data_IF_101320741073
#
_entry.id   IF_101320741073
#
_cell.length_a   1.000
_cell.length_b   1.000
_cell.length_c   1.000
_cell.angle_alpha   90.00
_cell.angle_beta   90.00
_cell.angle_gamma   90.00
#
_symmetry.space_group_name_H-M   'P 1'
#
loop_
_entity.id
_entity.type
_entity.pdbx_description
1 polymer ?
#
# COMPACT_ATOMS: atom_id res chain seq x y z
N UNK A 1 -0.05 46.98 14.76
CA UNK A 1 -0.76 47.56 14.58
C UNK A 1 -1.25 48.17 15.81
N UNK A 2 -0.67 49.35 16.48
CA UNK A 2 -1.31 49.68 17.76
C UNK A 2 -2.71 50.46 17.85
N UNK A 3 -3.42 49.47 19.22
CA UNK A 3 -4.47 49.81 19.26
C UNK A 3 -4.91 51.31 19.20
N UNK A 4 -5.83 51.87 18.91
CA UNK A 4 -5.93 53.44 18.72
C UNK A 4 -6.95 53.14 20.01
N UNK A 5 -6.90 54.44 20.72
CA UNK A 5 -7.35 54.58 22.20
C UNK A 5 -9.31 54.44 21.60
N UNK A 6 -10.02 53.48 22.07
CA UNK A 6 -11.85 53.28 21.94
C UNK A 6 -11.94 52.63 20.60
N UNK A 7 -11.21 52.00 19.85
CA UNK A 7 -11.06 50.76 18.85
C UNK A 7 -11.88 49.93 19.05
N UNK A 8 -12.68 49.16 18.30
CA UNK A 8 -13.27 47.96 18.55
C UNK A 8 -12.23 46.99 17.55
N UNK A 9 -11.93 45.65 18.77
CA UNK A 9 -11.30 44.46 18.28
C UNK A 9 -12.04 43.80 17.72
N UNK A 10 -11.96 43.79 16.13
CA UNK A 10 -12.62 43.28 15.43
C UNK A 10 -12.31 41.78 15.32
N UNK A 11 -11.63 41.42 15.99
CA UNK A 11 -10.74 39.92 16.12
C UNK A 11 -11.81 39.00 16.83
N UNK A 12 -12.41 39.74 18.28
CA UNK A 12 -13.32 39.43 18.98
C UNK A 12 -15.01 39.49 18.64
N UNK A 13 -15.06 40.80 17.86
CA UNK A 13 -16.69 40.92 17.28
C UNK A 13 -16.93 39.37 16.36
N UNK A 14 -15.82 39.28 15.50
CA UNK A 14 -16.14 38.40 14.33
C UNK A 14 -15.78 36.73 15.00
N UNK A 15 -15.07 36.63 16.39
CA UNK A 15 -14.89 35.24 16.97
C UNK A 15 -15.68 34.31 16.40
N UNK A 16 -16.77 34.24 17.24
CA UNK A 16 -17.48 33.39 17.21
C UNK A 16 -18.38 33.45 16.28
N UNK A 17 -17.91 33.93 15.32
CA UNK A 17 -18.68 33.68 13.52
C UNK A 17 -18.07 33.03 12.67
N UNK A 18 -16.82 32.97 12.97
CA UNK A 18 -15.46 32.44 12.32
C UNK A 18 -15.70 30.75 12.83
N UNK A 19 -15.62 30.43 13.92
CA UNK A 19 -16.12 29.25 14.63
C UNK A 19 -16.81 28.44 14.59
N UNK A 20 -17.78 29.67 14.36
CA UNK A 20 -19.06 28.59 13.80
C UNK A 20 -19.10 28.65 12.10
N UNK A 21 -18.69 29.28 11.68
CA UNK A 21 -18.79 28.92 10.36
C UNK A 21 -17.57 27.69 9.62
N UNK A 22 -16.44 27.73 10.28
CA UNK A 22 -15.94 26.76 10.49
C UNK A 22 -16.52 25.34 10.89
N UNK A 23 -17.31 25.47 11.83
CA UNK A 23 -17.87 23.66 12.33
C UNK A 23 -19.15 23.72 11.35
N UNK A 24 -20.07 24.54 10.78
CA UNK A 24 -21.25 25.03 9.89
C UNK A 24 -20.29 23.74 8.58
N UNK A 25 -19.41 24.25 8.37
CA UNK A 25 -18.16 23.71 7.34
C UNK A 25 -17.84 22.27 7.00
N UNK A 26 -17.60 22.22 8.07
CA UNK A 26 -16.96 20.68 8.39
C UNK A 26 -18.18 19.87 8.88
N UNK A 27 -19.09 19.94 9.38
CA UNK A 27 -20.92 19.20 9.55
C UNK A 27 -21.31 19.19 7.92
N UNK A 28 -21.39 19.61 7.34
CA UNK A 28 -21.57 19.72 5.85
C UNK A 28 -20.92 18.89 5.28
N UNK A 29 -19.40 18.42 5.51
CA UNK A 29 -18.46 18.21 4.88
C UNK A 29 -18.74 16.42 5.25
N UNK A 30 -19.15 16.52 6.56
CA UNK A 30 -19.29 15.29 6.89
C UNK A 30 -20.14 14.54 6.78
N UNK A 31 -21.51 15.08 6.33
CA UNK A 31 -22.85 14.40 6.11
C UNK A 31 -22.70 14.12 4.57
N UNK A 32 -21.97 14.71 4.05
CA UNK A 32 -21.91 14.28 2.56
C UNK A 32 -20.78 13.00 2.68
N UNK A 33 -20.15 12.67 3.59
CA UNK A 33 -19.13 11.37 3.67
C UNK A 33 -20.64 10.05 4.31
N UNK A 34 -21.38 10.62 4.94
CA UNK A 34 -22.36 9.57 5.15
C UNK A 34 -23.39 9.44 4.32
N UNK A 35 -23.76 9.74 3.20
CA UNK A 35 -24.63 9.81 1.88
C UNK A 35 -24.82 8.44 1.46
N UNK A 36 -25.02 7.63 2.00
CA UNK A 36 -24.92 6.24 1.39
C UNK A 36 -25.91 6.06 -0.25
N UNK A 37 -26.28 6.95 -0.39
CA UNK A 37 -27.60 7.12 -1.31
C UNK A 37 -26.93 7.02 -3.10
N UNK A 38 -25.30 6.93 -3.44
CA UNK A 38 -24.74 6.76 -4.57
C UNK A 38 -24.29 5.75 -4.45
N UNK A 39 -24.21 4.70 -4.99
CA UNK A 39 -22.99 3.53 -4.80
C UNK A 39 -22.25 3.66 -6.12
N UNK A 40 -21.33 4.35 -5.20
CA UNK A 40 -19.66 5.03 -6.30
C UNK A 40 -18.89 3.61 -7.16
N UNK A 41 -19.56 2.52 -6.57
CA UNK A 41 -18.84 0.79 -7.17
C UNK A 41 -18.71 0.74 -8.35
N UNK A 42 -19.34 1.34 -9.07
CA UNK A 42 -19.51 1.09 -10.75
C UNK A 42 -19.27 2.02 -11.91
N UNK A 43 -18.66 3.78 -11.03
CA UNK A 43 -17.81 4.19 -12.02
C UNK A 43 -16.62 4.71 -11.46
N UNK A 44 -15.72 4.73 -12.45
CA UNK A 44 -14.72 5.06 -12.46
C UNK A 44 -13.67 6.24 -12.90
N UNK A 45 -13.24 6.76 -12.61
CA UNK A 45 -12.70 7.64 -13.06
C UNK A 45 -11.06 7.50 -14.24
N UNK A 46 -10.85 8.50 -14.86
CA UNK A 46 -9.26 8.30 -15.79
C UNK A 46 -8.14 7.47 -15.46
N UNK A 47 -8.65 7.38 -13.86
CA UNK A 47 -7.29 6.92 -13.11
C UNK A 47 -8.05 5.91 -12.37
N UNK A 48 -8.66 5.09 -12.34
CA UNK A 48 -9.66 3.76 -11.73
C UNK A 48 -9.65 4.08 -10.76
N UNK A 49 -9.86 5.45 -10.27
CA UNK A 49 -10.35 5.71 -8.65
C UNK A 49 -12.04 6.27 -8.94
N UNK A 50 -12.61 6.18 -7.35
CA UNK A 50 -13.99 6.22 -7.29
C UNK A 50 -14.11 7.98 -7.21
N UNK A 51 -14.93 8.63 -7.95
CA UNK A 51 -14.79 10.21 -8.22
C UNK A 51 -15.62 10.81 -7.15
N UNK A 52 -16.00 9.56 -5.69
CA UNK A 52 -16.39 10.83 -4.68
C UNK A 52 -15.16 11.26 -4.19
N UNK A 53 -13.74 10.53 -3.66
CA UNK A 53 -12.33 11.04 -3.33
C UNK A 53 -12.40 12.23 -3.85
N UNK A 54 -12.24 12.57 -5.12
CA UNK A 54 -11.26 13.67 -5.86
C UNK A 54 -13.03 15.00 -5.56
N UNK A 55 -14.31 14.61 -5.82
CA UNK A 55 -15.25 15.55 -5.53
C UNK A 55 -14.92 15.99 -3.98
N UNK A 56 -15.00 15.52 -2.85
CA UNK A 56 -14.79 15.89 -1.62
C UNK A 56 -13.48 16.60 -1.58
N UNK A 57 -11.99 16.28 -2.04
CA UNK A 57 -11.14 17.50 -1.92
C UNK A 57 -11.45 18.41 -2.57
N UNK A 58 -11.99 18.23 -3.96
CA UNK A 58 -12.48 19.65 -4.40
C UNK A 58 -13.36 20.40 -3.60
N UNK A 59 -14.58 20.04 -2.68
CA UNK A 59 -15.05 20.95 -2.47
C UNK A 59 -14.40 21.20 -0.97
N UNK A 60 -13.76 20.09 -0.43
CA UNK A 60 -12.63 20.70 0.41
C UNK A 60 -11.89 21.93 0.08
N UNK A 61 -10.67 22.18 -0.94
CA UNK A 61 -9.89 23.25 -1.58
C UNK A 61 -10.59 24.31 -1.58
N UNK A 62 -12.27 24.57 -2.30
CA UNK A 62 -13.15 25.52 -2.52
C UNK A 62 -13.34 26.22 -1.04
N UNK A 63 -13.96 25.42 0.05
CA UNK A 63 -14.11 25.47 1.36
C UNK A 63 -12.89 26.35 1.76
N UNK A 64 -11.38 25.55 1.80
CA UNK A 64 -10.50 26.61 2.49
C UNK A 64 -10.03 27.85 1.46
N UNK A 65 -10.64 27.84 0.63
CA UNK A 65 -10.23 29.03 -0.24
C UNK A 65 -11.14 30.28 0.03
N UNK A 66 -12.57 29.65 1.01
CA UNK A 66 -13.38 31.12 1.09
C UNK A 66 -12.93 31.33 2.52
N UNK A 67 -12.12 30.56 3.34
CA UNK A 67 -10.46 31.14 4.69
C UNK A 67 -9.74 32.16 4.31
N UNK A 68 -8.93 32.35 3.25
CA UNK A 68 -7.67 32.53 2.71
C UNK A 68 -7.36 34.13 3.57
N UNK A 69 -8.88 34.70 2.99
CA UNK A 69 -8.55 36.36 3.49
C UNK A 69 -8.71 36.33 5.34
N UNK A 70 -9.14 35.37 5.94
CA UNK A 70 -9.74 35.04 6.95
C UNK A 70 -8.01 34.66 8.37
N UNK A 71 -7.80 33.80 7.45
CA UNK A 71 -5.97 32.91 7.55
C UNK A 71 -4.98 34.19 7.56
N UNK A 72 -4.97 34.65 6.24
CA UNK A 72 -3.74 36.30 6.08
C UNK A 72 -4.25 36.98 7.47
N UNK A 73 -5.15 37.46 8.10
CA UNK A 73 -5.87 38.38 8.80
C UNK A 73 -5.37 37.66 10.06
N UNK A 74 -5.79 36.63 10.14
CA UNK A 74 -6.03 35.85 12.01
C UNK A 74 -5.40 34.63 11.41
N UNK A 75 -4.29 34.31 11.83
CA UNK A 75 -3.23 32.73 11.19
C UNK A 75 -3.77 31.98 12.36
N UNK A 76 -3.86 32.37 13.02
CA UNK A 76 -4.74 31.22 14.69
C UNK A 76 -5.82 30.51 14.00
N UNK A 77 -6.86 30.56 13.25
CA UNK A 77 -7.77 29.79 12.86
C UNK A 77 -7.40 28.96 12.15
N UNK A 78 -6.05 28.99 11.59
CA UNK A 78 -5.68 27.77 10.75
C UNK A 78 -5.64 26.39 12.17
N UNK A 79 -5.14 26.61 13.17
CA UNK A 79 -5.62 25.28 13.79
C UNK A 79 -6.46 24.74 13.73
N UNK A 80 -7.70 25.62 13.92
CA UNK A 80 -9.13 25.35 13.78
C UNK A 80 -9.58 24.28 12.48
N UNK A 81 -9.18 24.96 11.37
CA UNK A 81 -8.99 24.34 9.99
C UNK A 81 -8.48 23.19 10.05
N UNK A 82 -7.52 23.59 10.43
CA UNK A 82 -6.80 21.88 10.51
C UNK A 82 -7.10 20.46 10.99
N UNK A 83 -7.77 20.72 11.99
CA UNK A 83 -8.32 19.60 13.35
C UNK A 83 -10.06 19.48 12.22
N UNK A 84 -9.93 20.43 11.39
CA UNK A 84 -11.90 20.21 10.86
C UNK A 84 -11.37 19.35 9.89
N UNK A 85 -10.35 20.04 8.71
CA UNK A 85 -9.87 18.88 7.33
C UNK A 85 -9.60 17.54 8.01
N UNK A 86 -8.55 17.58 8.82
CA UNK A 86 -8.09 16.39 9.41
C UNK A 86 -9.51 15.28 9.50
N UNK A 87 -10.20 15.78 10.60
CA UNK A 87 -12.16 15.02 10.86
C UNK A 87 -12.17 14.98 9.72
N UNK A 88 -12.54 15.46 8.37
CA UNK A 88 -13.23 15.37 7.38
C UNK A 88 -12.38 14.46 6.63
N UNK A 89 -11.48 14.58 6.27
CA UNK A 89 -10.09 13.47 5.79
C UNK A 89 -10.06 12.15 6.22
N UNK A 90 -10.65 11.99 7.82
CA UNK A 90 -10.56 10.66 8.11
C UNK A 90 -12.10 10.09 7.81
N UNK A 91 -13.10 11.12 7.77
CA UNK A 91 -14.42 10.69 7.26
C UNK A 91 -14.54 10.02 6.10
N UNK A 92 -14.26 10.81 4.67
CA UNK A 92 -13.20 10.20 3.73
C UNK A 92 -12.90 8.99 3.65
N UNK A 93 -11.83 8.79 4.71
CA UNK A 93 -11.48 6.90 4.69
C UNK A 93 -12.30 6.18 5.06
N UNK A 94 -12.83 6.67 6.12
CA UNK A 94 -14.19 5.76 6.19
C UNK A 94 -15.11 5.19 5.62
N UNK A 95 -15.94 6.57 5.12
CA UNK A 95 -16.53 6.54 3.78
C UNK A 95 -16.32 5.41 2.73
N UNK A 96 -14.67 5.45 2.41
CA UNK A 96 -14.46 4.78 1.02
C UNK A 96 -14.87 3.02 1.93
N UNK A 97 -14.16 2.69 2.64
CA UNK A 97 -14.42 1.67 3.91
C UNK A 97 -15.48 0.85 3.98
N UNK A 98 -16.47 2.00 3.65
CA UNK A 98 -17.59 1.36 3.99
C UNK A 98 -18.57 1.14 2.43
N UNK A 99 -18.00 2.07 1.73
CA UNK A 99 -18.75 1.81 0.01
C UNK A 99 -17.94 0.30 -0.26
N UNK A 100 -17.11 -0.08 0.01
CA UNK A 100 -16.35 -1.27 -0.12
C UNK A 100 -16.08 -2.11 0.81
N UNK A 101 -16.88 -2.49 1.83
CA UNK A 101 -16.96 -3.24 3.06
C UNK A 101 -16.94 -4.65 2.20
N UNK A 102 -17.43 -5.19 1.40
CA UNK A 102 -17.80 -6.04 0.81
C UNK A 102 -16.50 -6.84 0.12
N UNK A 103 -15.78 -6.21 -0.62
CA UNK A 103 -14.60 -6.33 -1.19
C UNK A 103 -13.22 -6.33 -0.06
N UNK A 104 -14.04 -5.49 0.58
CA UNK A 104 -12.18 -5.46 1.45
C UNK A 104 -12.53 -6.52 2.79
N UNK A 105 -13.41 -7.13 2.82
CA UNK A 105 -13.94 -8.04 3.92
C UNK A 105 -12.99 -9.60 3.94
N UNK A 106 -12.50 -9.97 2.43
CA UNK A 106 -11.66 -10.98 2.60
C UNK A 106 -10.18 -10.79 3.40
N UNK A 107 -9.72 -9.41 3.24
CA UNK A 107 -8.70 -9.07 3.22
C UNK A 107 -8.58 -8.89 4.58
N UNK A 108 -9.95 -7.95 5.73
CA UNK A 108 -9.81 -7.52 6.94
C UNK A 108 -9.55 -9.01 7.78
N UNK A 109 -10.19 -10.33 7.09
CA UNK A 109 -10.14 -11.85 7.81
C UNK A 109 -8.84 -11.92 8.16
N UNK A 110 -7.59 -11.31 7.41
CA UNK A 110 -6.19 -12.08 7.44
C UNK A 110 -5.34 -10.68 8.64
N UNK A 111 -5.83 -9.93 8.46
CA UNK A 111 -5.38 -8.30 9.28
C UNK A 111 -5.88 -8.72 11.24
N UNK A 112 -6.58 -9.93 11.19
CA UNK A 112 -6.99 -10.25 12.74
C UNK A 112 -5.90 -11.17 13.12
N UNK A 113 -5.44 -11.13 13.94
CA UNK A 113 -4.61 -12.29 14.78
C UNK A 113 -4.74 -13.94 14.56
N UNK A 114 -3.94 -14.33 13.65
CA UNK A 114 -4.78 -15.73 13.40
C UNK A 114 -5.23 -16.57 15.13
N UNK A 115 -6.17 -16.69 14.90
CA UNK A 115 -6.46 -17.44 16.49
C UNK A 115 -6.37 -18.81 15.76
N UNK A 116 -4.91 -19.54 16.22
CA UNK A 116 -4.58 -20.75 15.84
C UNK A 116 -6.11 -21.98 15.89
N UNK A 117 -6.81 -21.65 16.43
CA UNK A 117 -7.54 -22.89 16.70
C UNK A 117 -8.97 -23.31 16.17
N UNK A 118 -9.24 -22.23 15.35
CA UNK A 118 -10.59 -22.62 14.33
C UNK A 118 -10.56 -22.54 13.39
N UNK A 119 -9.00 -22.46 12.13
CA UNK A 119 -8.53 -22.53 10.97
C UNK A 119 -8.80 -23.89 10.65
N UNK A 120 -8.02 -25.06 11.80
CA UNK A 120 -7.48 -26.29 11.88
C UNK A 120 -8.64 -27.21 11.69
N UNK A 121 -10.14 -26.91 12.25
CA UNK A 121 -11.39 -27.89 12.40
C UNK A 121 -11.77 -27.87 11.29
N UNK A 122 -12.21 -26.38 10.53
CA UNK A 122 -12.44 -26.38 9.39
C UNK A 122 -11.90 -27.23 8.32
N UNK A 123 -10.69 -27.57 7.96
CA UNK A 123 -9.37 -27.82 6.85
C UNK A 123 -9.82 -29.39 6.97
N UNK A 124 -10.57 -30.48 8.13
CA UNK A 124 -10.64 -31.72 7.51
C UNK A 124 -12.18 -32.06 6.77
N UNK A 125 -12.73 -31.17 6.59
CA UNK A 125 -13.91 -31.42 5.92
C UNK A 125 -14.74 -31.07 4.32
N UNK A 126 -13.81 -29.95 4.30
CA UNK A 126 -13.91 -28.68 3.27
C UNK A 126 -13.09 -29.15 2.00
N UNK A 127 -13.59 -29.25 0.48
CA UNK A 127 -12.49 -29.45 -0.76
C UNK A 127 -11.95 -28.22 -0.52
N UNK A 128 -10.49 -28.24 -1.10
CA UNK A 128 -9.63 -27.12 -1.10
C UNK A 128 -10.59 -26.07 -1.58
N UNK A 129 -10.67 -24.64 -0.61
CA UNK A 129 -11.05 -23.20 -1.67
C UNK A 129 -10.88 -22.89 -2.35
N UNK A 130 -11.73 -22.14 -3.25
CA UNK A 130 -11.50 -21.80 -4.80
C UNK A 130 -10.11 -20.81 -4.53
N UNK A 131 -9.25 -20.39 -5.51
CA UNK A 131 -8.34 -19.36 -5.71
C UNK A 131 -8.93 -18.13 -4.96
N UNK A 132 -8.70 -17.28 -4.29
CA UNK A 132 -8.73 -15.91 -4.52
C UNK A 132 -8.79 -15.21 -5.76
N UNK A 133 -9.68 -14.56 -6.07
CA UNK A 133 -9.79 -13.97 -7.42
C UNK A 133 -9.74 -12.77 -6.83
N UNK A 134 -8.59 -11.50 -7.57
CA UNK A 134 -8.54 -9.88 -6.94
C UNK A 134 -9.92 -9.26 -7.87
N UNK A 135 -10.68 -8.45 -6.53
CA UNK A 135 -11.94 -8.19 -7.93
C UNK A 135 -11.73 -6.60 -8.36
N UNK A 136 -12.30 -6.15 -9.12
CA UNK A 136 -11.80 -5.21 -10.24
C UNK A 136 -12.35 -4.30 -9.31
N UNK A 137 -13.13 -3.61 -8.24
CA UNK A 137 -13.14 -2.83 -7.08
C UNK A 137 -12.30 -2.26 -6.42
N UNK A 138 -11.42 -3.57 -5.92
CA UNK A 138 -10.41 -3.63 -5.61
C UNK A 138 -9.34 -2.58 -5.86
N UNK A 139 -9.22 -2.94 -7.20
CA UNK A 139 -8.18 -1.41 -8.10
C UNK A 139 -8.53 -0.23 -7.66
N UNK A 140 -10.23 0.03 -7.95
CA UNK A 140 -10.64 1.38 -7.61
C UNK A 140 -10.35 1.80 -5.99
N UNK A 141 -10.36 1.00 -5.14
CA UNK A 141 -10.16 1.19 -3.61
C UNK A 141 -9.04 1.85 -3.36
N UNK A 142 -7.81 0.84 -3.92
CA UNK A 142 -6.36 0.92 -3.47
C UNK A 142 -5.50 2.18 -4.27
N UNK A 143 -6.13 2.51 -5.62
CA UNK A 143 -5.66 3.60 -6.40
C UNK A 143 -6.15 5.21 -5.54
N UNK A 144 -7.40 5.01 -5.80
CA UNK A 144 -8.16 6.21 -4.48
C UNK A 144 -7.54 6.40 -3.45
N UNK A 145 -6.91 5.72 -2.54
CA UNK A 145 -5.77 5.74 -0.94
C UNK A 145 -5.27 6.05 -1.55
N UNK A 146 -3.97 5.45 -2.74
CA UNK A 146 -2.64 5.67 -3.06
C UNK A 146 -3.29 7.45 -3.78
N UNK A 147 -4.32 8.13 -4.75
CA UNK A 147 -3.92 9.45 -5.23
C UNK A 147 -4.08 10.42 -4.10
N UNK A 148 -4.80 9.77 -3.27
CA UNK A 148 -5.25 10.50 -1.93
C UNK A 148 -3.70 11.09 -1.05
N UNK A 149 -2.90 10.19 -0.93
CA UNK A 149 -1.70 10.12 -0.76
C UNK A 149 -0.79 10.92 -1.17
N UNK A 150 -0.86 11.05 -2.81
CA UNK A 150 0.48 11.04 -3.59
C UNK A 150 0.04 12.47 -4.19
N UNK A 151 -1.17 13.25 -4.31
CA UNK A 151 -1.74 14.09 -5.21
C UNK A 151 -2.88 15.38 -4.14
N UNK A 152 -3.58 14.28 -3.52
CA UNK A 152 -4.92 15.24 -2.99
C UNK A 152 -4.41 16.15 -1.69
N UNK A 153 -4.07 15.00 -0.55
CA UNK A 153 -3.41 15.55 0.43
C UNK A 153 -2.21 16.45 0.43
N UNK A 154 -1.34 16.05 -0.42
CA UNK A 154 0.03 17.58 -0.64
C UNK A 154 -0.55 18.71 -0.96
N UNK A 155 -1.38 18.55 -1.80
CA UNK A 155 -2.39 20.41 -2.20
C UNK A 155 -2.73 20.69 -0.91
N UNK A 156 -3.99 19.83 -0.04
CA UNK A 156 -3.79 20.90 1.45
C UNK A 156 -2.82 21.18 2.25
N UNK A 157 -1.95 20.04 2.28
CA UNK A 157 -0.80 20.36 3.01
C UNK A 157 0.00 21.15 3.10
N UNK A 158 0.16 21.84 1.54
CA UNK A 158 0.91 23.07 1.14
C UNK A 158 -0.02 24.08 0.87
N UNK A 159 -1.25 24.47 1.11
CA UNK A 159 -1.95 25.22 1.21
C UNK A 159 -2.02 25.51 2.90
N UNK A 160 -1.98 24.76 3.88
CA UNK A 160 -1.70 25.01 5.39
C UNK A 160 -0.16 25.47 5.38
N UNK A 161 1.00 25.01 4.53
CA UNK A 161 2.37 25.72 5.02
C UNK A 161 2.36 26.80 4.44
N UNK A 162 1.74 27.24 3.39
CA UNK A 162 1.45 28.70 2.72
C UNK A 162 0.89 29.68 4.09
N UNK A 163 -0.09 29.40 4.71
CA UNK A 163 -0.53 30.15 5.61
C UNK A 163 0.22 29.99 7.23
N UNK A 164 0.50 28.67 7.15
CA UNK A 164 1.81 28.27 8.54
C UNK A 164 2.97 29.79 8.54
N UNK A 165 3.34 30.14 7.58
CA UNK A 165 4.32 31.28 6.88
C UNK A 165 4.16 32.87 7.57
N UNK A 166 2.31 32.76 8.18
CA UNK A 166 1.98 33.72 8.55
C UNK A 166 2.38 33.88 10.38
N UNK A 167 2.23 32.71 10.25
CA UNK A 167 2.27 32.73 12.11
C UNK A 167 3.40 33.08 12.55
N UNK A 168 3.25 33.97 13.76
CA UNK A 168 4.74 34.53 14.70
C UNK A 168 4.52 32.93 15.44
N UNK A 169 6.37 32.80 15.68
CA UNK A 169 6.80 31.84 16.70
C UNK A 169 6.56 31.32 18.08
N UNK A 170 5.19 31.93 18.12
CA UNK A 170 4.43 31.86 19.65
C UNK A 170 3.69 31.21 20.11
N UNK A 171 3.32 30.38 18.92
CA UNK A 171 1.90 29.15 19.63
C UNK A 171 2.64 27.84 20.04
N UNK A 172 2.50 27.44 20.94
CA UNK A 172 2.65 26.19 21.53
C UNK A 172 2.29 24.75 20.79
N UNK A 173 1.21 25.14 19.71
CA UNK A 173 0.80 24.24 18.92
C UNK A 173 1.49 23.81 17.67
N UNK A 174 1.90 23.13 16.81
CA UNK A 174 2.91 22.60 15.77
C UNK A 174 1.86 22.65 14.80
N UNK A 175 1.96 23.30 14.27
CA UNK A 175 1.16 23.72 12.56
C UNK A 175 1.43 21.99 11.94
N UNK A 176 0.40 21.72 11.51
CA UNK A 176 0.37 20.22 10.46
C UNK A 176 0.37 18.76 11.02
N UNK A 177 0.19 19.32 12.61
CA UNK A 177 0.32 17.76 13.57
C UNK A 177 -1.03 17.18 12.97
N UNK A 178 -2.05 17.48 13.00
CA UNK A 178 -2.97 17.04 12.53
C UNK A 178 -3.18 16.16 11.41
N UNK A 179 -2.51 17.25 10.39
CA UNK A 179 -2.73 16.40 9.09
C UNK A 179 -1.38 15.10 8.58
N UNK A 180 -0.52 15.35 9.49
CA UNK A 180 -0.24 14.16 10.20
C UNK A 180 -0.36 13.22 10.04
N UNK A 181 -1.37 13.14 11.48
CA UNK A 181 -1.47 12.16 12.18
C UNK A 181 -2.39 11.20 11.03
N UNK A 182 -2.89 12.18 10.13
CA UNK A 182 -3.96 11.25 8.97
C UNK A 182 -3.04 10.82 7.88
N UNK A 183 -1.81 11.62 7.86
CA UNK A 183 -0.93 11.15 6.55
C UNK A 183 -0.45 9.48 7.15
N UNK A 184 -0.08 9.48 8.50
CA UNK A 184 0.47 8.62 9.26
C UNK A 184 -0.93 7.74 9.34
N UNK A 185 -1.99 7.25 9.12
CA UNK A 185 -3.08 7.01 9.53
C UNK A 185 -3.47 6.05 7.94
N UNK A 186 -3.44 6.87 7.05
CA UNK A 186 -4.26 6.45 5.58
C UNK A 186 -2.92 5.60 5.37
N UNK A 187 -1.38 5.88 5.45
CA UNK A 187 0.00 4.78 4.80
C UNK A 187 -0.40 4.01 5.78
N UNK A 188 -0.58 3.77 6.43
CA UNK A 188 -0.52 2.45 7.53
C UNK A 188 -1.46 1.88 7.35
N UNK A 189 -3.37 2.12 6.58
CA UNK A 189 -4.34 1.03 5.89
C UNK A 189 -3.80 1.00 4.69
N UNK A 190 -3.88 1.87 3.86
CA UNK A 190 -3.00 1.41 2.62
C UNK A 190 -1.96 0.30 2.97
N UNK A 191 -1.16 0.10 3.37
CA UNK A 191 -0.32 -0.51 3.52
C UNK A 191 -0.45 -1.83 4.18
N UNK A 192 -1.36 -1.61 4.90
CA UNK A 192 -2.27 -3.33 5.42
C UNK A 192 -3.13 -4.36 4.32
N UNK A 193 -4.00 -2.84 3.61
CA UNK A 193 -4.45 -3.89 2.47
C UNK A 193 -3.63 -4.56 1.52
N UNK A 194 -2.71 -3.50 0.92
CA UNK A 194 -1.71 -4.35 0.09
C UNK A 194 -0.62 -5.77 0.60
N UNK A 195 -0.80 -5.47 1.97
CA UNK A 195 -0.10 -6.25 2.57
C UNK A 195 -1.27 -7.86 2.68
N UNK A 196 -2.34 -7.63 2.93
CA UNK A 196 -3.38 -8.67 3.00
C UNK A 196 -3.91 -8.91 1.31
N UNK A 197 -3.69 -8.22 0.65
CA UNK A 197 -3.68 -8.83 -1.14
C UNK A 197 -2.67 -9.48 -1.15
N UNK A 198 -1.25 -9.34 -1.16
CA UNK A 198 -0.08 -9.91 -1.32
C UNK A 198 -0.33 -11.60 -1.08
N UNK A 199 -0.60 -11.45 0.51
CA UNK A 199 -0.81 -12.74 1.48
C UNK A 199 -2.02 -13.90 0.59
N UNK A 200 -3.33 -13.04 0.14
CA UNK A 200 -3.97 -13.68 -0.56
C UNK A 200 -3.69 -14.23 -1.97
N UNK A 201 -2.61 -13.81 -2.46
CA UNK A 201 -2.31 -14.05 -3.67
C UNK A 201 -1.05 -15.20 -3.88
N UNK A 202 -0.36 -15.34 -2.21
CA UNK A 202 0.91 -16.02 -2.28
C UNK A 202 -0.46 -17.59 -1.53
N UNK A 203 -1.41 -17.43 -0.71
CA UNK A 203 -2.05 -17.77 -0.39
C UNK A 203 -2.42 -19.16 -1.68
N UNK A 204 -3.14 -18.45 -2.73
CA UNK A 204 -2.90 -19.38 -3.96
C UNK A 204 -2.01 -20.19 -4.46
N UNK A 205 -0.37 -19.62 -4.91
CA UNK A 205 0.36 -20.96 -5.21
C UNK A 205 0.58 -21.73 -4.22
N UNK A 206 0.07 -21.58 -3.42
CA UNK A 206 0.31 -23.16 -2.26
C UNK A 206 -1.30 -24.20 -2.19
N UNK A 207 -2.01 -23.54 -3.28
CA UNK A 207 -3.25 -24.49 -3.85
C UNK A 207 -2.90 -25.68 -3.85
N UNK A 208 -2.22 -25.62 -4.66
CA UNK A 208 -1.42 -26.89 -5.75
C UNK A 208 0.15 -27.32 -5.48
N UNK A 209 0.41 -28.42 -4.92
CA UNK A 209 1.37 -29.08 -5.17
C UNK A 209 2.52 -28.57 -6.43
N UNK A 210 2.28 -28.39 -7.52
CA UNK A 210 3.27 -27.93 -8.35
C UNK A 210 2.99 -26.52 -8.41
N UNK A 211 2.89 -25.44 -8.00
CA UNK A 211 2.98 -24.35 -7.86
C UNK A 211 3.39 -23.66 -6.34
N UNK A 212 3.55 -24.66 -5.58
CA UNK A 212 4.02 -24.57 -4.45
C UNK A 212 5.64 -24.49 -3.70
N UNK A 213 6.39 -23.57 -4.21
CA UNK A 213 7.59 -22.76 -4.21
C UNK A 213 8.24 -24.07 -2.88
N UNK A 214 8.03 -24.32 -1.32
CA UNK A 214 8.50 -25.17 -0.84
C UNK A 214 8.50 -26.48 -1.22
N UNK A 215 7.82 -27.11 -1.80
CA UNK A 215 7.52 -28.51 -2.63
C UNK A 215 8.39 -28.58 -3.54
N UNK A 216 8.12 -27.52 -4.77
CA UNK A 216 9.37 -27.41 -5.79
C UNK A 216 10.85 -27.74 -5.68
N UNK A 217 11.29 -26.81 -4.49
CA UNK A 217 12.32 -27.06 -3.54
C UNK A 217 13.21 -28.11 -3.03
N UNK A 218 11.73 -28.85 -2.32
CA UNK A 218 12.03 -30.23 -2.24
C UNK A 218 11.99 -31.51 -2.65
N UNK A 219 11.24 -30.71 -4.58
CA UNK A 219 11.45 -32.31 -4.84
C UNK A 219 12.48 -31.40 -6.16
N UNK A 220 13.64 -30.74 -5.89
CA UNK A 220 14.67 -30.26 -6.38
C UNK A 220 15.69 -31.26 -5.64
N UNK A 221 15.81 -31.86 -4.98
CA UNK A 221 16.90 -32.78 -3.94
C UNK A 221 17.88 -33.14 -4.66
N UNK A 222 18.99 -33.05 -5.22
CA UNK A 222 19.77 -34.03 -5.49
C UNK A 222 19.69 -34.03 -6.99
N UNK A 223 18.55 -33.16 -7.91
CA UNK A 223 18.24 -33.34 -9.17
C UNK A 223 19.27 -32.68 -10.21
N UNK A 224 19.19 -33.82 -11.27
CA UNK A 224 20.16 -34.24 -12.47
C UNK A 224 19.91 -32.94 -13.21
N UNK A 225 20.25 -31.62 -13.26
CA UNK A 225 20.47 -30.93 -14.37
C UNK A 225 19.78 -29.25 -13.82
N UNK A 226 20.21 -28.39 -14.57
CA UNK A 226 19.62 -27.07 -14.52
C UNK A 226 18.11 -26.96 -14.90
N UNK A 227 17.94 -27.83 -16.39
CA UNK A 227 16.25 -27.74 -17.04
C UNK A 227 15.31 -28.74 -16.44
N UNK A 228 15.88 -29.48 -15.06
CA UNK A 228 14.74 -30.16 -14.46
C UNK A 228 14.16 -28.70 -13.65
N UNK A 229 14.99 -28.61 -12.91
CA UNK A 229 14.51 -27.52 -11.55
C UNK A 229 13.56 -26.22 -12.61
N UNK A 230 14.07 -26.09 -13.69
CA UNK A 230 13.30 -24.82 -14.66
C UNK A 230 12.00 -25.30 -14.86
N UNK A 231 11.98 -26.84 -15.40
CA UNK A 231 10.54 -27.32 -15.53
C UNK A 231 9.48 -27.66 -14.66
N UNK A 232 10.04 -27.74 -13.10
CA UNK A 232 9.26 -27.80 -12.43
C UNK A 232 9.03 -26.24 -11.66
N UNK A 233 9.42 -25.51 -11.98
CA UNK A 233 9.46 -24.38 -11.67
C UNK A 233 8.38 -23.66 -12.34
N UNK A 234 8.23 -24.12 -13.64
CA UNK A 234 7.34 -23.43 -14.70
C UNK A 234 6.05 -23.23 -14.47
N UNK A 235 4.81 -24.33 -13.80
CA UNK A 235 3.18 -23.90 -13.40
C UNK A 235 3.36 -22.68 -12.33
N UNK A 236 4.45 -22.94 -11.44
CA UNK A 236 4.35 -21.31 -10.56
C UNK A 236 4.61 -20.48 -11.32
N UNK A 237 5.98 -20.38 -12.51
CA UNK A 237 6.20 -19.39 -13.32
C UNK A 237 4.96 -18.46 -13.93
N UNK A 238 4.13 -19.69 -14.89
CA UNK A 238 2.75 -19.33 -15.11
C UNK A 238 1.69 -19.04 -14.57
N UNK A 239 1.37 -19.05 -13.41
CA UNK A 239 0.40 -18.31 -11.91
C UNK A 239 0.91 -17.43 -12.00
N UNK A 240 2.27 -17.09 -11.98
CA UNK A 240 2.72 -15.54 -11.23
C UNK A 240 2.79 -14.89 -12.33
N UNK A 241 2.89 -14.84 -13.84
CA UNK A 241 2.91 -14.27 -15.11
C UNK A 241 1.05 -14.03 -14.93
N UNK A 242 0.18 -14.66 -15.12
CA UNK A 242 -0.60 -14.72 -14.91
C UNK A 242 -1.52 -14.14 -14.12
N UNK A 243 -1.39 -13.80 -12.75
CA UNK A 243 -1.82 -13.11 -11.46
C UNK A 243 -1.09 -11.68 -12.08
N UNK A 244 -0.28 -11.49 -12.44
CA UNK A 244 0.89 -9.98 -12.77
C UNK A 244 -0.39 -9.27 -13.89
N UNK A 245 -0.38 -9.97 -14.76
CA UNK A 245 -1.17 -9.77 -16.11
C UNK A 245 -2.31 -8.98 -15.06
N UNK A 246 -3.24 -9.80 -14.77
CA UNK A 246 -4.61 -9.41 -14.26
C UNK A 246 -4.80 -8.13 -13.41
N UNK A 247 -3.43 -8.20 -12.13
CA UNK A 247 -3.45 -6.97 -11.36
C UNK A 247 -2.89 -5.83 -12.28
N UNK A 248 -2.27 -6.22 -13.23
CA UNK A 248 -1.84 -4.71 -14.01
C UNK A 248 -3.44 -4.07 -14.95
N UNK A 249 -4.09 -5.18 -15.40
CA UNK A 249 -5.35 -4.07 -15.47
C UNK A 249 -6.40 -3.86 -14.21
N UNK A 250 -6.10 -3.95 -13.61
CA UNK A 250 -7.02 -3.14 -12.34
C UNK A 250 -6.13 -2.52 -11.72
N UNK A 251 -4.77 -2.35 -11.41
CA UNK A 251 -3.76 -1.06 -10.55
C UNK A 251 -3.07 -0.10 -11.38
N UNK A 252 -3.11 1.04 -10.41
CA UNK A 252 -2.22 2.00 -10.91
C UNK A 252 -0.50 1.52 -11.14
N UNK A 253 -0.27 2.39 -12.28
CA UNK A 253 2.00 1.87 -12.03
C UNK A 253 2.12 1.55 -10.54
N UNK A 254 1.87 2.96 -9.76
CA UNK A 254 2.67 2.80 -8.50
C UNK A 254 1.93 1.64 -7.77
N UNK A 255 0.68 1.69 -7.61
CA UNK A 255 -0.33 0.42 -6.90
C UNK A 255 0.59 -1.30 -7.33
N UNK A 256 0.45 -1.27 -8.75
CA UNK A 256 0.56 -1.99 -9.49
C UNK A 256 2.19 -3.11 -8.51
N UNK A 257 2.89 -2.43 -8.81
CA UNK A 257 4.65 -2.31 -8.79
C UNK A 257 4.84 -2.34 -6.66
N UNK A 258 3.85 -1.90 -5.99
CA UNK A 258 3.73 -2.22 -4.78
C UNK A 258 3.54 -3.76 -4.56
N UNK A 259 2.33 -4.13 -5.25
CA UNK A 259 1.85 -5.38 -5.34
C UNK A 259 2.96 -6.51 -5.55
N UNK A 260 3.57 -6.37 -6.59
CA UNK A 260 4.38 -7.23 -7.24
C UNK A 260 5.65 -7.15 -6.29
N UNK A 261 6.30 -5.97 -5.95
CA UNK A 261 7.45 -6.25 -5.20
C UNK A 261 7.04 -7.14 -3.51
N UNK A 262 5.98 -6.92 -3.15
CA UNK A 262 5.48 -7.20 -1.77
C UNK A 262 5.50 -8.96 -2.20
N UNK A 263 4.74 -9.11 -3.30
CA UNK A 263 4.49 -10.59 -3.71
C UNK A 263 5.72 -11.37 -4.47
N UNK A 264 7.08 -10.90 -4.68
CA UNK A 264 7.97 -11.38 -4.54
C UNK A 264 8.65 -11.31 -3.76
N UNK A 265 8.77 -10.32 -2.71
CA UNK A 265 9.74 -10.26 -1.29
C UNK A 265 8.72 -11.69 -0.09
N UNK A 266 7.28 -11.94 -0.51
CA UNK A 266 6.45 -12.99 0.09
C UNK A 266 7.00 -14.30 -0.38
N UNK A 267 7.46 -14.27 -1.63
CA UNK A 267 7.76 -15.88 -1.83
C UNK A 267 9.22 -16.11 -1.71
N UNK A 268 9.98 -15.19 -1.54
CA UNK A 268 11.09 -14.84 -1.30
C UNK A 268 11.45 -15.48 0.48
N UNK A 269 10.17 -14.85 1.55
CA UNK A 269 10.28 -14.86 2.59
C UNK A 269 10.08 -17.16 2.58
N UNK A 270 9.35 -17.38 2.08
CA UNK A 270 9.02 -18.71 1.71
C UNK A 270 10.46 -19.53 1.24
N UNK A 271 10.91 -18.96 0.24
CA UNK A 271 12.44 -19.64 0.28
C UNK A 271 13.62 -19.38 1.50
N UNK A 272 13.24 -18.08 1.69
CA UNK A 272 14.72 -18.02 3.60
C UNK A 272 13.89 -18.85 3.97
N UNK A 273 12.86 -19.20 4.65
CA UNK A 273 12.47 -19.71 5.82
C UNK A 273 12.52 -21.73 4.96
N UNK A 274 12.52 -22.05 4.33
CA UNK A 274 12.85 -22.87 3.84
C UNK A 274 14.46 -23.38 3.51
N UNK A 275 15.11 -22.65 3.35
CA UNK A 275 16.71 -22.87 3.66
C UNK A 275 17.14 -22.94 4.90
N UNK A 276 16.85 -21.63 6.24
CA UNK A 276 17.00 -21.21 7.18
C UNK A 276 16.72 -22.72 8.17
N UNK A 277 15.30 -23.79 7.43
CA UNK A 277 15.37 -24.82 8.28
C UNK A 277 16.55 -26.19 7.74
N UNK A 278 16.97 -25.93 6.82
CA UNK A 278 17.90 -26.74 6.60
C UNK A 278 19.39 -25.89 6.30
N UNK A 279 20.02 -25.15 7.22
CA UNK A 279 21.40 -24.52 6.88
C UNK A 279 22.41 -25.67 6.55
N UNK A 280 22.70 -26.74 6.77
CA UNK A 280 23.34 -28.00 7.19
C UNK A 280 23.72 -28.89 5.71
N UNK A 281 21.94 -28.66 4.71
CA UNK A 281 21.74 -29.60 3.92
C UNK A 281 22.30 -28.91 2.73
N UNK A 282 23.34 -29.02 2.22
CA UNK A 282 24.15 -27.96 0.93
C UNK A 282 23.78 -28.62 -0.15
N UNK A 283 22.83 -29.93 -0.13
CA UNK A 283 22.22 -30.76 -1.38
C UNK A 283 21.20 -29.89 -2.16
N UNK A 284 20.33 -28.90 -0.99
CA UNK A 284 19.56 -28.01 -1.69
C UNK A 284 19.47 -27.13 -2.48
N UNK A 285 21.00 -26.06 -2.53
CA UNK A 285 21.73 -24.87 -2.85
C UNK A 285 21.64 -24.79 -4.17
N UNK A 286 21.97 -25.62 -4.65
CA UNK A 286 22.44 -25.62 -6.46
C UNK A 286 20.78 -25.62 -7.04
N UNK A 287 19.68 -26.29 -6.64
CA UNK A 287 18.16 -26.25 -6.96
C UNK A 287 17.56 -25.10 -6.39
N UNK A 288 17.97 -24.33 -5.18
CA UNK A 288 17.37 -23.31 -4.61
C UNK A 288 18.32 -21.75 -5.24
N UNK A 289 19.46 -22.12 -5.94
CA UNK A 289 20.04 -20.83 -6.69
C UNK A 289 19.29 -20.45 -7.99
N UNK A 290 18.82 -21.72 -8.97
CA UNK A 290 18.03 -22.12 -10.16
C UNK A 290 16.36 -21.52 -9.66
N UNK A 291 16.06 -21.79 -8.76
CA UNK A 291 14.87 -21.26 -8.72
C UNK A 291 14.61 -20.18 -8.08
N UNK A 292 15.54 -19.53 -7.59
CA UNK A 292 15.43 -18.11 -6.93
C UNK A 292 15.81 -16.91 -8.35
N UNK A 293 16.65 -17.60 -9.00
CA UNK A 293 16.66 -17.02 -10.41
C UNK A 293 15.70 -16.55 -11.59
N UNK A 294 15.12 -17.84 -10.99
CA UNK A 294 13.69 -17.91 -11.96
C UNK A 294 12.72 -17.28 -11.27
N UNK A 295 12.51 -17.15 -10.01
CA UNK A 295 11.78 -16.02 -9.35
C UNK A 295 11.96 -14.84 -9.85
N UNK A 296 13.40 -14.30 -9.81
CA UNK A 296 13.57 -13.05 -10.27
C UNK A 296 13.31 -12.43 -11.02
N UNK A 297 13.64 -13.71 -12.52
CA UNK A 297 13.21 -13.61 -13.84
C UNK A 297 11.96 -12.83 -14.18
N UNK A 298 11.49 -13.92 -13.43
CA UNK A 298 9.59 -13.75 -14.03
C UNK A 298 9.46 -12.79 -13.49
N UNK A 299 10.33 -12.25 -12.10
CA UNK A 299 9.22 -10.52 -11.45
C UNK A 299 9.64 -9.76 -12.28
N UNK A 300 10.93 -9.37 -12.45
CA UNK A 300 11.26 -8.57 -13.51
C UNK A 300 11.33 -8.57 -14.81
N UNK A 301 11.21 -9.82 -15.60
CA UNK A 301 10.50 -9.48 -17.11
C UNK A 301 8.98 -9.57 -17.07
N UNK A 302 8.33 -9.85 -16.71
CA UNK A 302 7.24 -9.18 -16.48
C UNK A 302 6.75 -8.06 -16.17
N UNK A 303 7.08 -7.33 -15.05
CA UNK A 303 7.45 -5.83 -14.89
C UNK A 303 7.59 -5.11 -16.00
N UNK A 304 8.91 -5.25 -16.19
CA UNK A 304 9.34 -4.62 -17.90
C UNK A 304 8.24 -4.75 -18.78
N UNK A 305 8.28 -5.77 -19.19
CA UNK A 305 7.22 -6.03 -20.50
C UNK A 305 5.61 -5.40 -19.82
N UNK A 306 5.14 -5.13 -18.66
CA UNK A 306 4.03 -4.58 -18.72
C UNK A 306 3.93 -3.28 -19.05
N UNK A 307 5.23 -2.44 -18.09
CA UNK A 307 5.38 -1.65 -17.38
C UNK A 307 6.08 -0.21 -18.75
N UNK A 308 7.40 -1.12 -19.11
CA UNK A 308 8.35 -0.44 -20.14
C UNK A 308 8.50 0.96 -19.93
N UNK A 309 8.57 1.57 -20.41
CA UNK A 309 9.74 2.91 -19.65
C UNK A 309 9.04 3.60 -18.25
N UNK A 310 7.56 3.31 -17.71
CA UNK A 310 7.21 3.63 -16.59
C UNK A 310 8.13 2.84 -15.81
N UNK A 311 8.58 1.63 -15.68
CA UNK A 311 9.48 1.22 -14.86
C UNK A 311 10.84 1.68 -14.06
N UNK A 312 11.34 1.95 -13.19
CA UNK A 312 12.69 2.42 -12.48
C UNK A 312 13.42 1.15 -12.18
N UNK A 313 15.22 1.63 -11.98
CA UNK A 313 15.82 0.65 -12.00
C UNK A 313 15.71 -0.28 -10.48
N UNK A 314 15.19 0.71 -9.70
CA UNK A 314 14.85 0.65 -8.46
C UNK A 314 13.73 -0.42 -8.03
N UNK A 315 12.79 -0.17 -9.06
CA UNK A 315 11.76 -1.21 -9.07
C UNK A 315 11.53 -2.71 -9.37
N UNK A 316 12.61 -2.98 -9.91
CA UNK A 316 13.13 -3.78 -10.33
C UNK A 316 14.28 -4.97 -9.39
N UNK A 317 14.98 -4.02 -8.63
CA UNK A 317 15.74 -4.45 -7.87
C UNK A 317 15.18 -5.39 -6.53
N UNK A 318 15.96 -6.65 -6.53
CA UNK A 318 15.09 -7.75 -5.72
C UNK A 318 15.22 -7.39 -4.45
N UNK A 319 14.00 -7.59 -3.71
CA UNK A 319 13.08 -7.71 -2.45
C UNK A 319 14.30 -7.62 -0.98
N UNK A 320 14.05 -7.33 0.09
CA UNK A 320 14.85 -7.82 1.37
C UNK A 320 15.22 -9.28 1.26
N UNK A 321 14.21 -10.05 1.47
CA UNK A 321 14.09 -11.51 1.81
C UNK A 321 14.21 -12.54 0.81
N UNK A 322 14.87 -11.93 -0.68
CA UNK A 322 15.23 -12.18 -1.97
C UNK A 322 16.76 -12.44 -1.54
N UNK A 323 17.24 -10.80 -1.36
CA UNK A 323 18.70 -10.43 -0.97
C UNK A 323 19.14 -11.38 -0.31
N UNK A 324 18.63 -11.72 0.86
CA UNK A 324 19.30 -12.74 1.78
C UNK A 324 19.13 -13.90 1.66
N UNK A 325 18.42 -14.56 0.52
CA UNK A 325 18.74 -15.80 0.42
C UNK A 325 19.87 -15.82 -0.70
N UNK A 326 20.27 -14.97 -1.26
CA UNK A 326 20.98 -14.94 -2.43
C UNK A 326 22.52 -14.68 -1.63
N UNK A 327 22.55 -13.44 -0.65
CA UNK A 327 23.48 -13.93 0.88
C UNK A 327 23.76 -15.14 1.13
N UNK A 328 22.76 -15.96 1.80
CA UNK A 328 22.78 -17.80 2.41
C UNK A 328 23.76 -18.53 1.32
N UNK A 329 22.85 -18.55 -0.08
CA UNK A 329 23.40 -19.03 -1.22
C UNK A 329 24.54 -18.74 -1.89
N UNK A 330 25.32 -18.05 -1.58
CA UNK A 330 26.30 -16.98 -2.27
C UNK A 330 27.91 -17.23 -0.87
N UNK A 331 27.52 -17.74 0.33
CA UNK A 331 28.25 -17.39 1.05
C UNK A 331 29.02 -19.08 0.73
N UNK A 332 28.85 -20.04 -0.26
CA UNK A 332 29.55 -21.72 -0.17
C UNK A 332 30.30 -21.63 -1.69
N UNK A 333 30.28 -20.18 -2.37
CA UNK A 333 30.63 -19.94 -3.40
C UNK A 333 31.98 -19.88 -3.59
N UNK A 334 32.83 -19.41 -2.65
CA UNK A 334 34.21 -19.01 -1.70
C UNK A 334 35.03 -20.65 -1.40
N UNK A 335 35.31 -21.51 -2.46
CA UNK A 335 36.26 -22.29 -2.10
C UNK A 335 37.34 -22.16 -2.04
N UNK A 336 38.01 -22.24 -0.69
CA UNK A 336 39.63 -21.78 -0.59
C UNK A 336 40.78 -22.97 -1.02
N UNK A 337 39.91 -23.35 -2.21
CA UNK A 337 41.09 -24.09 -3.14
C UNK A 337 41.34 -23.99 -4.43
N UNK A 338 41.80 -22.76 -4.79
CA UNK A 338 42.91 -22.27 -5.95
C UNK A 338 43.58 -20.92 -5.44
N UNK A 339 44.40 -21.18 -4.60
CA UNK A 339 45.22 -19.89 -4.57
C UNK A 339 46.43 -20.73 -4.55
N UNK A 340 47.15 -22.12 -5.71
CA UNK A 340 48.00 -22.00 -5.97
C UNK A 340 48.11 -22.14 -7.59
N UNK A 341 49.40 -21.47 -8.09
CA UNK A 341 49.64 -21.66 -9.69
C UNK A 341 49.87 -20.21 -10.01
N UNK A 342 50.68 -19.09 -9.54
CA UNK A 342 52.01 -18.93 -10.06
C UNK A 342 51.72 -18.01 -11.47
N UNK A 343 52.32 -16.79 -11.47
CA UNK A 343 52.69 -15.88 -12.74
C UNK A 343 52.02 -14.91 -13.18
#
# INVERSE_FOLDING_TARGET
>A
INPIKGGVDAKELFHLYIVVWIQDKRLALLERCKLDKVKWSGVRTQHSTTPFVDEMYDRLKETLNEYEVIICRWPEYSFALESAVADIEKAIVEALDRQYADVLAPLKENLAPKKFGFKYVQKLTKRSPPPYVVPDELGIVLNSMKRMLDVLRPKIETQFKSWGSCIPDRSSQIPGERLSEVTVMLRAKFRNYLQALVDKLVENTRLQGATKIKKILQDSKESVGESDVRNRMHPLKEQLATTMNHLHTLFETHVFIAICRGYWDRIGQDVLSFLENRKENKSWYKGSRIAVSVLDDTFASQMQQLLGNALQEKDIEPPRSVMEVRSMLCKDGQNPKNTAFYY
#
